data_IF_232462426387
#
_entry.id   IF_232462426387
#
_cell.length_a   1.000
_cell.length_b   1.000
_cell.length_c   1.000
_cell.angle_alpha   90.00
_cell.angle_beta   90.00
_cell.angle_gamma   90.00
#
_symmetry.space_group_name_H-M   'P 1'
#
loop_
_entity.id
_entity.type
_entity.pdbx_description
1 polymer ?
#
# COMPACT_ATOMS: atom_id res chain seq x y z
N UNK A 1 -16.73 13.91 -10.91
CA UNK A 1 -16.86 12.36 -11.49
C UNK A 1 -15.81 11.92 -10.45
N UNK A 2 -16.60 10.65 -9.83
CA UNK A 2 -15.67 9.57 -8.75
C UNK A 2 -15.27 8.71 -9.46
N UNK A 3 -15.75 8.07 -10.49
CA UNK A 3 -15.60 6.62 -11.14
C UNK A 3 -14.12 6.31 -11.32
N UNK A 4 -13.18 7.23 -11.96
CA UNK A 4 -11.55 6.56 -12.02
C UNK A 4 -11.13 6.59 -10.52
N UNK A 5 -11.40 7.61 -9.77
CA UNK A 5 -10.71 7.20 -8.53
C UNK A 5 -10.77 5.77 -7.67
N UNK A 6 -12.34 5.53 -7.80
CA UNK A 6 -12.98 4.43 -7.53
C UNK A 6 -11.87 3.15 -7.98
N UNK A 7 -11.98 2.83 -9.76
CA UNK A 7 -11.18 2.21 -10.37
C UNK A 7 -10.37 1.96 -9.51
N UNK A 8 -8.96 3.46 -9.71
CA UNK A 8 -7.85 2.64 -9.36
C UNK A 8 -7.18 2.59 -8.12
N UNK A 9 -8.40 2.68 -7.00
CA UNK A 9 -7.99 2.65 -5.66
C UNK A 9 -8.71 1.31 -5.25
N UNK A 10 -9.37 0.51 -6.08
CA UNK A 10 -10.37 -0.60 -5.64
C UNK A 10 -9.63 -1.94 -5.16
N UNK A 11 -7.66 -2.01 -5.77
CA UNK A 11 -7.16 -3.20 -4.99
C UNK A 11 -6.35 -3.05 -3.41
N UNK A 12 -6.46 -1.79 -3.07
CA UNK A 12 -6.02 -1.42 -1.89
C UNK A 12 -7.34 -1.10 -0.62
N UNK A 13 -8.71 -0.84 -1.31
CA UNK A 13 -9.57 -0.93 -0.61
C UNK A 13 -10.28 -2.23 -0.37
N UNK A 14 -10.30 -3.15 -1.28
CA UNK A 14 -10.86 -4.20 -1.20
C UNK A 14 -9.90 -5.31 -0.61
N UNK A 15 -8.81 -5.50 -1.42
CA UNK A 15 -7.89 -6.41 -1.02
C UNK A 15 -7.01 -6.20 -0.30
N UNK A 16 -7.11 -4.91 0.66
CA UNK A 16 -5.69 -4.48 1.39
C UNK A 16 -4.41 -4.78 0.89
N UNK A 17 -4.29 -4.50 -0.33
CA UNK A 17 -2.74 -4.44 -0.84
C UNK A 17 -2.35 -2.94 -1.04
N UNK A 18 -1.30 -2.63 0.05
CA UNK A 18 -0.08 -2.46 -0.04
C UNK A 18 1.32 -2.67 -0.27
N UNK A 19 2.19 -1.87 0.02
CA UNK A 19 3.63 -2.31 -0.42
C UNK A 19 4.55 -2.39 0.83
N UNK A 20 5.65 -3.21 0.52
CA UNK A 20 6.32 -3.57 1.50
C UNK A 20 7.87 -3.05 0.56
N UNK A 21 8.54 -2.05 1.34
CA UNK A 21 10.14 -1.52 0.94
C UNK A 21 10.94 -2.28 1.07
N UNK A 22 12.21 -2.97 -0.09
CA UNK A 22 12.83 -3.79 0.13
C UNK A 22 13.89 -3.24 0.66
N UNK A 23 14.15 -1.83 1.32
CA UNK A 23 15.50 -1.50 1.48
C UNK A 23 15.36 -1.89 3.54
N UNK A 24 14.02 -0.99 3.74
CA UNK A 24 13.91 -0.99 5.16
C UNK A 24 12.34 -2.28 5.49
N UNK A 25 12.26 -2.78 5.00
CA UNK A 25 11.28 -3.97 5.39
C UNK A 25 9.98 -3.75 5.89
N UNK A 26 9.89 -1.69 5.59
CA UNK A 26 8.60 -1.38 6.13
C UNK A 26 7.61 -1.77 5.67
N UNK A 27 6.11 -2.19 6.18
CA UNK A 27 4.79 -2.28 5.65
C UNK A 27 4.25 -1.10 4.96
N UNK A 28 3.81 -0.60 4.15
CA UNK A 28 3.59 0.93 3.65
C UNK A 28 1.85 0.28 3.08
N UNK A 29 1.16 0.90 3.47
CA UNK A 29 -0.36 1.55 3.06
C UNK A 29 -1.22 2.71 3.54
N UNK A 30 -1.92 3.37 2.10
CA UNK A 30 -1.67 2.97 1.18
C UNK A 30 -0.59 2.54 0.28
N UNK A 31 -0.74 1.91 -1.10
CA UNK A 31 0.56 1.41 -1.80
C UNK A 31 1.20 3.48 -2.16
N UNK A 32 2.24 3.46 -2.12
CA UNK A 32 3.49 4.64 -2.64
C UNK A 32 4.25 4.23 -3.28
N UNK A 33 4.89 5.36 -4.46
CA UNK A 33 6.27 5.11 -5.36
C UNK A 33 7.60 5.16 -4.43
N UNK A 34 7.02 5.98 -3.28
CA UNK A 34 8.48 6.07 -1.97
C UNK A 34 8.08 5.91 -0.83
N UNK A 35 9.19 4.81 -0.51
CA UNK A 35 8.95 4.93 1.28
C UNK A 35 9.15 6.11 2.50
N UNK A 36 8.27 6.06 3.19
CA UNK A 36 8.00 7.42 4.05
C UNK A 36 8.77 7.27 4.89
N UNK A 37 9.51 5.55 5.24
CA UNK A 37 11.05 5.28 5.89
C UNK A 37 12.23 5.75 6.12
N UNK A 38 12.36 5.45 4.22
CA UNK A 38 13.49 5.74 4.15
C UNK A 38 13.85 6.32 3.06
N UNK A 39 12.93 7.27 2.38
CA UNK A 39 12.67 7.92 0.76
C UNK A 39 13.02 7.25 -0.15
N UNK A 40 13.57 5.94 -0.30
CA UNK A 40 13.80 5.14 -1.34
C UNK A 40 12.53 4.65 -1.98
N UNK A 41 12.88 3.94 -3.35
CA UNK A 41 11.76 3.43 -3.98
C UNK A 41 11.23 2.45 -3.30
N UNK A 42 9.65 2.23 -3.14
CA UNK A 42 9.09 1.28 -2.77
C UNK A 42 7.93 0.65 -3.54
N UNK A 43 8.01 -0.67 -4.44
CA UNK A 43 7.21 -1.39 -5.57
C UNK A 43 6.79 -2.63 -5.42
N UNK A 44 7.17 -3.19 -3.96
CA UNK A 44 7.09 -4.78 -4.03
C UNK A 44 5.39 -4.66 -3.34
N UNK A 45 5.21 -5.26 -3.94
CA UNK A 45 3.09 -5.47 -3.37
C UNK A 45 2.97 -6.77 -2.33
N UNK A 46 2.04 -6.32 -1.42
CA UNK A 46 1.65 -6.62 0.04
C UNK A 46 0.75 -7.06 0.64
N UNK A 47 0.38 -8.45 0.35
CA UNK A 47 -1.40 -8.20 1.17
C UNK A 47 -1.16 -8.02 2.21
N UNK A 48 -1.96 -7.55 3.01
CA UNK A 48 -2.33 -6.86 4.62
C UNK A 48 -3.62 -8.36 4.99
N UNK A 49 -3.76 -8.85 6.56
CA UNK A 49 -3.94 -9.84 6.56
C UNK A 49 -5.47 -9.43 7.60
N UNK A 50 -5.62 -8.22 7.26
CA UNK A 50 -7.00 -7.31 7.78
C UNK A 50 -7.27 -7.38 9.26
N UNK A 51 -5.92 -7.96 10.46
CA UNK A 51 -6.62 -8.29 11.55
C UNK A 51 -5.57 -6.56 12.17
N UNK A 52 -6.25 -6.24 13.06
CA UNK A 52 -5.75 -5.36 14.00
C UNK A 52 -6.34 -4.82 14.98
N UNK A 53 -6.08 -4.24 16.21
CA UNK A 53 -6.99 -3.78 17.28
C UNK A 53 -7.39 -2.31 17.37
N UNK A 54 -8.05 -1.70 18.57
CA UNK A 54 -8.04 -0.34 18.61
C UNK A 54 -7.43 0.16 19.56
#
# INVERSE_FOLDING_TARGET
>A
MEIPRHWRLKKQRYGLVGEVCPHCDHKIFPPRDVCPNCGDEAKDLYTFSGKGEV
#
